data_IF_295981381439
#
_entry.id   IF_295981381439
#
_cell.length_a   1.000
_cell.length_b   1.000
_cell.length_c   1.000
_cell.angle_alpha   90.00
_cell.angle_beta   90.00
_cell.angle_gamma   90.00
#
_symmetry.space_group_name_H-M   'P 1'
#
loop_
_entity.id
_entity.type
_entity.pdbx_description
1 polymer ?
#
# COMPACT_ATOMS: atom_id res chain seq x y z
N UNK A 1 -10.14 -34.73 -23.81
CA UNK A 1 -9.61 -33.27 -23.10
C UNK A 1 -9.13 -32.11 -24.37
N UNK A 2 -9.97 -31.32 -23.97
CA UNK A 2 -9.03 -29.98 -24.73
C UNK A 2 -8.25 -29.72 -23.54
N UNK A 3 -6.90 -29.64 -24.19
CA UNK A 3 -5.48 -28.93 -23.76
C UNK A 3 -5.76 -27.41 -23.31
N UNK A 4 -6.24 -27.04 -22.09
CA UNK A 4 -5.71 -25.71 -22.10
C UNK A 4 -5.10 -24.99 -22.07
N UNK A 5 -4.75 -23.64 -22.78
CA UNK A 5 -3.44 -23.73 -22.76
C UNK A 5 -3.06 -22.63 -21.38
N UNK A 6 -1.69 -22.62 -20.93
CA UNK A 6 -1.68 -21.85 -19.42
C UNK A 6 -1.53 -20.69 -19.70
N UNK A 7 -2.03 -20.14 -18.58
CA UNK A 7 -2.32 -18.30 -18.40
C UNK A 7 -2.01 -18.01 -16.80
N UNK A 8 -1.70 -16.54 -16.95
CA UNK A 8 -1.67 -15.93 -16.09
C UNK A 8 -2.97 -15.05 -15.61
N UNK A 9 -3.06 -14.72 -14.11
CA UNK A 9 -4.23 -14.00 -13.55
C UNK A 9 -4.60 -13.12 -14.37
N UNK A 10 -5.79 -12.54 -14.84
CA UNK A 10 -5.55 -11.18 -14.96
C UNK A 10 -5.11 -10.15 -13.94
N UNK A 11 -3.88 -8.91 -14.64
CA UNK A 11 -3.78 -8.08 -13.86
C UNK A 11 -2.47 -8.45 -13.08
N UNK A 12 -2.09 -9.76 -13.34
CA UNK A 12 -0.87 -9.56 -13.23
C UNK A 12 0.45 -10.29 -14.24
N UNK A 13 1.74 -10.01 -13.87
CA UNK A 13 2.74 -10.63 -15.20
C UNK A 13 3.83 -11.25 -14.62
N UNK A 14 4.52 -12.35 -16.04
CA UNK A 14 5.48 -12.15 -15.49
C UNK A 14 6.79 -11.24 -16.26
N UNK A 15 7.87 -11.23 -15.57
CA UNK A 15 8.60 -10.65 -15.94
C UNK A 15 10.33 -11.77 -16.70
N UNK A 16 10.89 -10.99 -17.62
CA UNK A 16 11.68 -11.58 -18.37
C UNK A 16 12.91 -11.31 -17.40
N UNK A 17 14.40 -12.11 -17.41
CA UNK A 17 15.41 -12.13 -17.02
C UNK A 17 15.79 -10.64 -16.88
N UNK A 18 16.11 -9.75 -18.11
CA UNK A 18 16.17 -8.45 -18.69
C UNK A 18 15.67 -7.31 -17.63
N UNK A 19 14.19 -7.88 -17.56
CA UNK A 19 12.87 -6.99 -17.11
C UNK A 19 13.63 -6.94 -15.58
N UNK A 20 13.78 -8.01 -14.88
CA UNK A 20 14.13 -8.32 -13.64
C UNK A 20 15.36 -7.60 -12.59
N UNK A 21 16.15 -7.54 -13.74
CA UNK A 21 17.65 -6.58 -13.81
C UNK A 21 17.56 -5.60 -14.20
N UNK A 22 16.94 -4.91 -14.75
CA UNK A 22 16.36 -3.48 -14.55
C UNK A 22 15.56 -3.05 -13.57
N UNK A 23 15.03 -4.26 -12.82
CA UNK A 23 14.27 -4.00 -11.79
C UNK A 23 15.04 -3.50 -10.97
N UNK A 24 15.93 -4.60 -10.55
CA UNK A 24 16.58 -4.90 -9.39
C UNK A 24 17.65 -3.42 -9.50
N UNK A 25 18.19 -2.98 -10.89
CA UNK A 25 18.94 -1.51 -10.70
C UNK A 25 18.30 -0.59 -10.26
N UNK A 26 16.96 -0.43 -10.27
CA UNK A 26 16.43 0.54 -9.75
C UNK A 26 16.30 0.56 -8.25
N UNK A 27 15.92 -0.67 -7.85
CA UNK A 27 15.56 -1.27 -6.59
C UNK A 27 16.61 -0.89 -5.27
N UNK A 28 17.96 -1.04 -5.89
CA UNK A 28 19.48 -1.23 -5.31
C UNK A 28 19.95 0.52 -5.42
N UNK A 29 19.28 1.56 -6.13
CA UNK A 29 19.78 2.85 -6.31
C UNK A 29 19.44 3.65 -5.41
N UNK A 30 17.33 2.92 -5.34
CA UNK A 30 16.54 3.59 -4.13
C UNK A 30 16.97 3.12 -2.77
N UNK A 31 17.48 1.97 -2.60
CA UNK A 31 18.13 1.10 -1.57
C UNK A 31 19.31 2.64 -0.60
N UNK A 32 20.40 2.58 -1.94
CA UNK A 32 21.53 3.46 -1.70
C UNK A 32 21.15 5.20 -1.14
N UNK A 33 19.81 5.52 -1.91
CA UNK A 33 19.59 6.77 -0.87
C UNK A 33 18.56 6.66 -0.22
N UNK A 34 18.38 5.78 0.15
CA UNK A 34 17.46 5.36 1.54
C UNK A 34 18.45 5.40 2.67
N UNK A 35 19.67 4.56 2.44
CA UNK A 35 20.65 4.33 3.40
C UNK A 35 20.94 6.07 3.85
N UNK A 36 21.31 6.73 2.94
CA UNK A 36 21.96 7.94 3.09
C UNK A 36 21.66 8.55 3.43
N UNK A 37 19.79 8.93 3.71
CA UNK A 37 19.04 9.95 4.62
C UNK A 37 18.92 9.07 5.81
N UNK A 38 19.93 8.22 6.41
CA UNK A 38 19.38 7.37 7.52
C UNK A 38 18.04 6.19 7.59
N UNK A 39 16.89 5.80 6.58
CA UNK A 39 16.07 5.13 6.44
C UNK A 39 17.08 3.84 6.70
N UNK A 40 16.31 2.63 7.60
CA UNK A 40 16.71 1.40 8.03
C UNK A 40 15.34 0.40 7.17
N UNK A 41 15.81 -0.73 6.77
CA UNK A 41 14.82 -1.40 6.09
C UNK A 41 14.16 -2.19 6.89
N UNK A 42 12.87 -2.35 6.65
CA UNK A 42 11.84 -3.05 7.50
C UNK A 42 11.25 -4.62 6.00
N UNK A 43 10.67 -5.50 6.51
CA UNK A 43 9.77 -6.40 5.67
C UNK A 43 8.02 -6.79 6.57
N UNK A 44 7.46 -7.05 6.05
CA UNK A 44 6.56 -7.34 7.04
C UNK A 44 5.81 -8.33 6.19
N UNK A 45 4.60 -9.36 6.74
CA UNK A 45 4.16 -10.47 5.90
C UNK A 45 3.09 -10.26 4.42
N UNK A 46 3.69 -11.20 3.19
CA UNK A 46 2.43 -10.87 2.19
C UNK A 46 0.95 -10.40 2.57
N UNK A 47 0.82 -11.10 3.58
CA UNK A 47 -0.88 -10.95 4.00
C UNK A 47 -0.85 -10.99 5.45
N UNK A 48 -1.90 -10.14 6.18
CA UNK A 48 -2.34 -9.76 7.34
C UNK A 48 -3.91 -10.23 7.30
N UNK A 49 -3.86 -9.93 9.14
CA UNK A 49 -5.33 -10.43 9.25
C UNK A 49 -5.89 -9.62 8.35
N UNK A 50 -7.43 -10.15 8.22
CA UNK A 50 -8.56 -9.40 7.42
C UNK A 50 -9.00 -8.32 8.43
N UNK A 51 -9.03 -8.10 10.23
CA UNK A 51 -9.32 -7.51 10.84
C UNK A 51 -8.63 -6.07 10.83
N UNK A 52 -7.12 -6.43 10.77
CA UNK A 52 -6.03 -5.44 10.33
C UNK A 52 -5.89 -4.18 9.14
N UNK A 53 -6.64 -4.85 8.48
CA UNK A 53 -6.54 -4.31 6.81
C UNK A 53 -8.10 -3.67 6.63
N UNK A 54 -9.46 -4.21 7.53
CA UNK A 54 -10.59 -3.75 6.65
C UNK A 54 -10.88 -2.37 7.71
N UNK A 55 -11.60 -1.39 7.54
CA UNK A 55 -12.31 -0.39 8.09
C UNK A 55 -11.25 0.89 7.94
N UNK A 56 -10.12 0.54 7.03
CA UNK A 56 -9.03 1.72 7.64
C UNK A 56 -9.20 2.35 5.74
N UNK A 57 -9.44 1.81 4.70
CA UNK A 57 -9.18 2.23 3.27
C UNK A 57 -10.42 2.66 2.71
N UNK A 58 -11.77 2.88 3.92
CA UNK A 58 -12.92 3.26 3.01
C UNK A 58 -13.74 2.09 2.57
N UNK A 59 -14.89 2.22 2.54
CA UNK A 59 -15.70 0.87 2.09
C UNK A 59 -14.88 0.78 0.31
N UNK A 60 -15.19 1.66 -0.39
CA UNK A 60 -14.26 1.30 -1.74
C UNK A 60 -12.92 0.18 -1.60
N UNK A 61 -12.14 1.05 -0.47
CA UNK A 61 -10.62 0.47 -0.75
C UNK A 61 -11.08 -0.99 0.01
N UNK A 62 -12.04 -1.03 0.98
CA UNK A 62 -12.32 -2.50 1.41
C UNK A 62 -13.04 -3.52 0.84
N UNK A 63 -13.58 -3.55 -0.66
CA UNK A 63 -13.88 -4.12 -1.68
C UNK A 63 -12.57 -4.82 -2.93
N UNK A 64 -11.55 -3.64 -2.55
CA UNK A 64 -10.01 -4.04 -3.43
C UNK A 64 -9.25 -5.14 -2.97
N UNK A 65 -10.10 -5.06 -1.54
CA UNK A 65 -8.53 -5.73 -0.57
C UNK A 65 -9.02 -8.01 -1.47
N UNK A 66 -7.75 -7.95 -1.95
CA UNK A 66 -8.09 -9.72 -1.69
C UNK A 66 -8.19 -10.63 -0.60
N UNK A 67 -9.21 -11.09 -0.51
CA UNK A 67 -9.09 -11.99 0.66
C UNK A 67 -8.65 -13.24 0.47
N UNK A 68 -8.37 -14.39 1.33
CA UNK A 68 -7.63 -15.36 1.59
C UNK A 68 -8.80 -16.72 1.84
N UNK A 69 -9.01 -17.81 1.46
CA UNK A 69 -10.22 -18.59 2.08
C UNK A 69 -9.18 -19.34 3.08
N UNK A 70 -9.92 -19.48 4.10
CA UNK A 70 -9.30 -20.66 5.15
C UNK A 70 -9.14 -21.38 4.44
N UNK A 71 -7.77 -22.54 4.68
CA UNK A 71 -8.16 -23.79 4.50
C UNK A 71 -8.06 -24.77 5.22
N UNK A 72 -8.73 -26.15 4.48
CA UNK A 72 -9.86 -26.92 4.47
C UNK A 72 -10.86 -26.93 4.76
N UNK A 73 -11.96 -27.27 5.36
CA UNK A 73 -13.14 -27.37 5.16
C UNK A 73 -14.01 -25.79 5.72
N UNK A 74 -13.64 -24.52 4.75
CA UNK A 74 -14.01 -23.38 4.57
C UNK A 74 -15.18 -22.69 5.17
N UNK A 75 -15.88 -24.08 4.86
CA UNK A 75 -17.64 -23.50 5.12
C UNK A 75 -18.11 -24.29 6.45
N UNK A 76 -17.23 -25.00 7.31
CA UNK A 76 -17.44 -25.52 8.09
C UNK A 76 -18.04 -24.53 9.64
N UNK A 77 -17.70 -23.18 9.44
CA UNK A 77 -17.85 -22.38 10.36
C UNK A 77 -19.11 -21.28 9.82
N UNK A 78 -19.97 -21.77 8.49
CA UNK A 78 -20.70 -20.93 8.29
C UNK A 78 -22.21 -21.49 8.12
N UNK A 79 -23.22 -20.56 8.94
CA UNK A 79 -24.33 -20.95 9.07
C UNK A 79 -25.42 -21.04 7.80
N UNK A 80 -26.00 -21.93 7.33
CA UNK A 80 -26.62 -22.04 5.90
C UNK A 80 -27.73 -21.02 5.80
N UNK A 81 -28.14 -20.99 6.77
CA UNK A 81 -28.99 -19.45 6.44
C UNK A 81 -28.45 -18.38 6.03
N UNK A 82 -27.27 -18.08 6.16
CA UNK A 82 -26.32 -17.16 5.41
C UNK A 82 -25.77 -16.81 3.87
N UNK A 83 -25.73 -18.41 3.64
CA UNK A 83 -25.93 -18.82 2.09
C UNK A 83 -27.02 -18.84 1.57
N UNK A 84 -28.15 -19.59 1.92
CA UNK A 84 -29.69 -19.22 1.23
C UNK A 84 -29.60 -18.23 1.12
N UNK A 85 -29.72 -17.07 2.09
CA UNK A 85 -29.82 -15.42 2.14
C UNK A 85 -28.87 -14.79 1.44
N UNK A 86 -27.41 -15.36 0.81
CA UNK A 86 -26.32 -15.00 -0.01
C UNK A 86 -25.93 -13.30 1.01
N UNK A 87 -25.71 -13.36 2.42
CA UNK A 87 -25.95 -12.51 2.96
C UNK A 87 -23.57 -12.77 3.19
N UNK A 88 -23.31 -12.16 1.89
CA UNK A 88 -21.80 -12.64 1.38
C UNK A 88 -20.77 -11.26 2.53
N UNK A 89 -20.91 -10.59 3.23
CA UNK A 89 -20.58 -10.11 4.03
C UNK A 89 -20.41 -10.49 5.35
N UNK A 90 -20.96 -11.18 5.77
CA UNK A 90 -21.07 -12.06 7.01
C UNK A 90 -20.74 -13.31 6.60
N UNK A 91 -20.56 -13.86 5.81
CA UNK A 91 -19.67 -14.84 5.46
C UNK A 91 -18.40 -14.37 5.28
N UNK A 92 -17.95 -13.75 4.33
CA UNK A 92 -16.30 -13.79 4.43
C UNK A 92 -15.74 -13.30 5.69
N UNK A 93 -16.53 -13.04 6.64
CA UNK A 93 -15.95 -13.23 8.21
C UNK A 93 -15.47 -14.33 8.43
N UNK A 94 -16.19 -15.29 7.92
CA UNK A 94 -16.39 -17.15 8.57
C UNK A 94 -15.02 -17.44 7.91
N UNK A 95 -15.09 -17.51 6.39
CA UNK A 95 -14.38 -17.88 5.32
C UNK A 95 -13.19 -17.38 5.21
N UNK A 96 -12.57 -16.41 5.79
CA UNK A 96 -11.43 -15.98 5.46
C UNK A 96 -11.05 -14.74 6.82
N UNK A 97 -9.87 -15.70 7.24
CA UNK A 97 -9.51 -14.84 8.61
C UNK A 97 -8.08 -13.76 8.08
N UNK A 98 -7.57 -14.22 6.71
CA UNK A 98 -6.48 -13.47 6.36
C UNK A 98 -7.03 -12.98 4.57
N UNK A 99 -6.49 -11.73 4.85
CA UNK A 99 -6.28 -10.95 3.21
C UNK A 99 -4.45 -10.73 2.74
N UNK A 100 -4.56 -10.35 1.39
CA UNK A 100 -3.20 -9.78 1.00
C UNK A 100 -2.98 -8.68 1.40
N UNK A 101 -2.18 -8.09 1.74
CA UNK A 101 -1.91 -6.55 2.28
C UNK A 101 -2.18 -5.53 1.05
N UNK A 102 -3.05 -4.64 0.63
CA UNK A 102 -3.14 -3.66 -0.06
C UNK A 102 -2.12 -2.57 -0.01
N UNK A 103 -1.30 -2.39 0.69
CA UNK A 103 0.16 -1.01 0.91
C UNK A 103 0.88 -1.98 1.84
N UNK A 104 1.45 -0.84 2.13
CA UNK A 104 2.76 -1.02 3.24
C UNK A 104 2.49 -0.32 4.81
N UNK A 105 1.39 0.56 4.34
CA UNK A 105 1.34 1.75 5.52
C UNK A 105 0.53 0.59 7.08
N UNK A 106 -0.43 0.30 6.24
CA UNK A 106 -1.22 -0.45 7.41
C UNK A 106 -0.46 -1.64 8.26
N UNK A 107 0.31 -2.70 7.05
CA UNK A 107 1.33 -3.27 8.19
C UNK A 107 2.41 -2.64 8.44
N UNK A 108 2.86 -1.38 8.41
CA UNK A 108 4.02 -0.75 8.78
C UNK A 108 3.50 -0.33 10.41
N UNK A 109 2.28 0.25 10.57
CA UNK A 109 1.61 0.63 11.62
C UNK A 109 0.92 -0.14 12.90
N UNK A 110 1.02 -1.01 11.72
CA UNK A 110 0.96 -3.02 12.71
C UNK A 110 2.57 -3.00 13.98
N UNK A 111 3.29 -3.35 12.74
CA UNK A 111 5.02 -3.42 13.09
C UNK A 111 5.10 -2.20 14.10
N UNK A 112 5.29 -0.96 14.49
CA UNK A 112 5.63 -0.08 15.09
C UNK A 112 4.45 -0.45 16.47
N UNK A 113 3.40 -0.43 16.41
CA UNK A 113 2.84 -0.91 17.30
C UNK A 113 3.07 -2.47 18.22
N UNK A 114 4.04 -3.17 17.64
CA UNK A 114 4.06 -4.30 18.33
C UNK A 114 5.53 -4.31 18.41
N UNK A 115 6.30 -3.40 18.02
CA UNK A 115 7.89 -3.66 18.49
C UNK A 115 7.86 -1.85 19.02
N UNK A 116 7.19 -1.41 19.84
CA UNK A 116 7.30 -0.05 19.84
C UNK A 116 8.23 0.05 21.52
N UNK A 117 8.22 -0.88 21.93
CA UNK A 117 9.40 -1.03 22.99
C UNK A 117 10.82 -1.42 22.27
N UNK A 118 10.99 -1.78 21.26
CA UNK A 118 12.55 -2.00 20.81
C UNK A 118 12.78 -1.16 19.89
N UNK A 119 11.80 -0.26 19.07
CA UNK A 119 12.44 0.89 18.47
C UNK A 119 12.70 1.71 19.27
N UNK A 120 14.03 2.59 18.67
CA UNK A 120 14.04 4.08 18.89
C UNK A 120 13.88 5.15 17.88
N UNK A 121 12.46 6.07 18.38
CA UNK A 121 12.64 6.94 17.80
C UNK A 121 13.08 8.33 17.58
N UNK A 122 12.96 9.32 16.75
CA UNK A 122 12.34 8.95 15.70
C UNK A 122 12.99 7.81 14.78
N UNK A 123 11.78 6.89 14.41
CA UNK A 123 12.15 5.92 13.49
C UNK A 123 12.08 5.98 11.95
N UNK A 124 12.76 6.02 11.30
CA UNK A 124 13.04 6.30 9.88
C UNK A 124 13.27 4.68 8.89
N UNK A 125 11.76 4.28 8.53
CA UNK A 125 11.82 2.86 8.12
C UNK A 125 11.63 3.53 6.40
N UNK A 126 11.83 2.32 5.67
CA UNK A 126 11.88 2.27 4.41
C UNK A 126 11.27 0.75 3.83
N UNK A 127 10.41 0.35 2.54
CA UNK A 127 10.20 -0.91 2.29
C UNK A 127 9.86 -0.96 1.34
N UNK A 128 10.68 -2.10 0.45
CA UNK A 128 10.49 -2.09 -0.75
C UNK A 128 9.73 -3.69 -1.16
N UNK A 129 8.41 -3.54 -1.24
CA UNK A 129 7.57 -5.38 -1.38
C UNK A 129 6.19 -4.78 -1.87
N UNK A 130 5.92 -6.02 -3.07
CA UNK A 130 4.61 -6.20 -3.68
C UNK A 130 3.61 -5.99 -2.76
N UNK A 131 2.26 -5.13 -3.33
CA UNK A 131 0.94 -5.26 -2.73
C UNK A 131 0.15 -5.38 -3.63
N UNK A 132 -1.36 -5.96 -3.35
CA UNK A 132 -2.21 -6.66 -4.54
C UNK A 132 -3.71 -5.79 -4.15
N UNK A 133 -3.76 -5.20 -5.02
CA UNK A 133 -5.58 -4.52 -5.18
C UNK A 133 -5.94 -5.26 -6.74
N UNK A 134 -7.13 -5.22 -5.89
CA UNK A 134 -8.40 -6.08 -6.81
C UNK A 134 -9.01 -4.85 -7.72
N UNK A 135 -8.20 -3.81 -8.26
CA UNK A 135 -8.31 -2.71 -9.49
C UNK A 135 -9.19 -3.34 -10.50
N UNK A 136 -9.52 -2.82 -11.50
CA UNK A 136 -9.65 -3.07 -12.92
C UNK A 136 -8.38 -2.92 -13.51
N UNK A 137 -7.97 -4.18 -13.96
CA UNK A 137 -6.55 -3.71 -14.95
C UNK A 137 -6.68 -2.79 -16.01
N UNK A 138 -6.03 -1.83 -16.15
CA UNK A 138 -5.40 -1.07 -17.32
C UNK A 138 -4.02 -1.21 -17.75
N UNK A 139 -3.96 -0.22 -18.30
CA UNK A 139 -2.53 0.08 -18.88
C UNK A 139 -2.11 0.93 -17.55
N UNK A 140 -1.12 0.22 -17.20
CA UNK A 140 0.31 0.91 -16.01
C UNK A 140 -0.51 0.65 -14.77
N UNK A 141 -2.15 -0.23 -14.66
CA UNK A 141 -2.37 -0.36 -13.36
C UNK A 141 -2.43 -2.03 -13.39
N UNK A 142 -1.75 -2.43 -12.46
CA UNK A 142 -2.02 -3.90 -11.87
C UNK A 142 -2.67 -4.49 -10.92
N UNK A 143 -3.01 -5.55 -10.40
CA UNK A 143 -3.62 -6.23 -9.63
C UNK A 143 -2.24 -6.83 -8.43
N UNK A 144 -1.39 -6.92 -9.16
CA UNK A 144 0.15 -6.93 -8.49
C UNK A 144 1.11 -6.33 -8.49
N UNK A 145 1.75 -4.99 -8.07
CA UNK A 145 2.77 -4.09 -8.04
C UNK A 145 3.74 -4.17 -6.99
N UNK A 146 4.72 -3.29 -7.51
CA UNK A 146 5.55 -2.86 -6.19
C UNK A 146 5.25 -1.60 -5.70
N UNK A 147 5.21 -1.64 -4.09
CA UNK A 147 5.79 -0.34 -3.42
C UNK A 147 6.73 0.03 -2.91
N UNK A 148 7.29 0.97 -2.87
CA UNK A 148 8.45 1.52 -2.71
C UNK A 148 8.18 2.73 -1.40
N UNK A 149 8.06 2.48 -0.25
CA UNK A 149 7.84 3.52 0.59
C UNK A 149 9.10 4.06 1.77
N UNK A 150 8.76 5.11 2.08
CA UNK A 150 9.72 5.42 3.25
C UNK A 150 8.91 6.14 4.00
N UNK A 151 8.73 5.93 5.48
CA UNK A 151 8.25 6.98 6.43
C UNK A 151 9.21 7.24 7.37
N UNK A 152 8.55 7.91 8.50
CA UNK A 152 9.27 8.81 10.02
C UNK A 152 7.81 8.55 10.43
N UNK A 153 8.22 8.28 11.84
CA UNK A 153 7.78 8.29 12.77
C UNK A 153 8.38 8.63 14.28
N UNK A 154 7.61 9.48 15.01
CA UNK A 154 7.67 9.79 16.18
C UNK A 154 8.41 11.10 16.19
N UNK A 155 8.54 12.02 15.34
CA UNK A 155 8.89 13.42 15.13
C UNK A 155 8.19 14.39 14.74
N UNK A 156 7.57 15.65 15.29
CA UNK A 156 7.27 16.59 14.59
C UNK A 156 7.48 17.59 14.19
N UNK A 157 8.83 17.17 13.56
CA UNK A 157 10.19 18.11 13.19
C UNK A 157 9.55 17.96 11.54
N UNK A 158 9.24 20.05 10.60
CA UNK A 158 8.99 19.99 9.57
C UNK A 158 10.18 19.46 8.58
N UNK A 159 11.60 19.49 9.20
CA UNK A 159 12.81 19.51 8.64
C UNK A 159 12.52 17.89 7.63
N UNK A 160 11.46 16.32 8.60
CA UNK A 160 11.17 15.48 7.70
C UNK A 160 10.67 15.80 6.05
N UNK A 161 10.02 16.72 6.05
CA UNK A 161 9.45 17.17 4.95
C UNK A 161 10.86 17.33 3.88
N UNK A 162 11.58 18.05 4.35
CA UNK A 162 12.73 18.70 3.74
C UNK A 162 13.44 17.57 3.31
N UNK A 163 13.94 16.59 3.96
CA UNK A 163 14.46 15.30 3.80
C UNK A 163 14.07 14.75 2.84
N UNK A 164 12.85 14.45 2.88
CA UNK A 164 11.41 13.49 1.94
C UNK A 164 11.78 14.36 0.35
N UNK A 165 11.69 16.00 0.10
CA UNK A 165 12.03 16.51 -0.92
C UNK A 165 13.43 16.21 -1.69
N UNK A 166 14.51 16.17 -0.61
CA UNK A 166 15.51 16.11 -1.01
C UNK A 166 15.87 14.75 -1.20
N UNK A 167 15.76 13.74 -0.51
CA UNK A 167 15.19 12.39 -1.01
C UNK A 167 15.03 11.90 -2.69
N UNK A 168 13.98 12.86 -2.56
CA UNK A 168 13.14 12.38 -3.84
C UNK A 168 14.40 12.56 -5.17
N UNK A 169 14.22 13.89 -4.89
CA UNK A 169 15.73 14.87 -6.13
C UNK A 169 17.01 13.72 -6.07
N UNK A 170 17.57 13.17 -4.82
CA UNK A 170 18.47 12.27 -5.18
C UNK A 170 18.56 11.26 -6.00
N UNK A 171 17.13 10.70 -5.72
CA UNK A 171 17.05 8.75 -6.55
C UNK A 171 16.70 9.31 -7.85
N UNK A 172 16.09 10.37 -8.25
CA UNK A 172 15.58 10.72 -9.33
C UNK A 172 17.03 11.15 -10.41
N UNK A 173 17.81 11.74 -9.93
CA UNK A 173 19.36 12.59 -10.16
C UNK A 173 19.84 11.05 -10.37
N UNK A 174 20.08 10.41 -9.42
CA UNK A 174 20.71 9.28 -9.42
C UNK A 174 20.42 8.35 -10.60
N UNK A 175 18.89 8.06 -10.72
CA UNK A 175 18.30 7.37 -11.66
C UNK A 175 18.21 7.87 -13.12
N UNK A 176 18.84 9.58 -13.14
CA UNK A 176 19.12 10.21 -14.56
C UNK A 176 17.94 10.32 -14.87
N UNK A 177 16.42 10.27 -14.30
CA UNK A 177 15.41 10.52 -14.62
C UNK A 177 14.66 12.11 -14.55
N UNK A 178 14.97 13.46 -15.33
CA UNK A 178 14.53 14.52 -14.57
C UNK A 178 12.96 14.19 -14.41
N UNK A 179 12.85 14.89 -13.41
CA UNK A 179 11.56 15.15 -12.59
C UNK A 179 11.22 16.56 -12.15
N UNK A 180 9.96 17.02 -11.95
CA UNK A 180 9.48 18.38 -11.31
C UNK A 180 8.12 17.51 -10.09
N UNK A 181 8.73 18.29 -8.87
CA UNK A 181 8.62 18.27 -7.78
C UNK A 181 7.66 19.38 -7.19
N UNK A 182 6.47 18.66 -6.94
CA UNK A 182 4.78 19.07 -7.12
C UNK A 182 4.70 19.28 -5.39
N UNK A 183 4.67 20.58 -4.46
CA UNK A 183 4.26 20.45 -2.72
C UNK A 183 3.04 21.40 -2.85
N UNK A 184 2.37 20.78 -2.43
CA UNK A 184 1.08 21.01 -1.27
C UNK A 184 1.02 21.31 -0.11
N UNK A 185 0.28 22.45 -0.24
CA UNK A 185 -0.16 21.99 2.25
C UNK A 185 -1.54 22.27 2.04
N UNK A 186 -2.25 20.82 2.49
CA UNK A 186 -3.08 21.13 2.64
C UNK A 186 -4.08 22.66 3.77
N UNK A 187 -3.32 23.16 4.65
CA UNK A 187 -3.43 24.77 5.06
C UNK A 187 -3.78 25.81 3.98
N UNK A 188 -2.90 25.82 2.88
CA UNK A 188 -3.27 26.19 1.91
C UNK A 188 -4.26 26.09 1.34
N UNK A 189 -4.77 24.96 1.27
CA UNK A 189 -6.02 24.59 0.25
C UNK A 189 -7.68 24.82 1.31
N UNK A 190 -7.39 24.28 2.80
CA UNK A 190 -8.19 25.36 3.59
C UNK A 190 -8.45 26.94 3.70
N UNK A 191 -6.82 27.85 3.72
CA UNK A 191 -6.98 29.01 3.59
C UNK A 191 -7.84 29.60 2.21
N UNK A 192 -8.03 29.14 1.00
CA UNK A 192 -8.72 29.37 0.12
C UNK A 192 -9.91 28.72 -0.13
N UNK A 193 -10.39 27.44 0.31
CA UNK A 193 -11.56 27.69 0.78
C UNK A 193 -12.68 28.93 2.22
N UNK A 194 -11.79 29.06 2.44
CA UNK A 194 -12.23 29.92 3.66
C UNK A 194 -12.65 31.20 3.36
N UNK A 195 -11.26 31.89 1.89
CA UNK A 195 -11.21 33.11 1.24
C UNK A 195 -12.49 33.08 0.35
N UNK A 196 -12.55 31.59 -0.28
CA UNK A 196 -14.27 31.55 -1.13
C UNK A 196 -15.18 31.29 -0.23
N UNK A 197 -15.48 31.01 0.76
CA UNK A 197 -16.74 30.88 1.44
C UNK A 197 -17.57 29.76 0.79
N UNK A 198 -16.29 28.72 0.93
CA UNK A 198 -16.97 27.30 0.34
C UNK A 198 -16.45 26.08 1.76
N UNK A 199 -15.99 26.48 2.95
CA UNK A 199 -15.31 25.35 3.69
C UNK A 199 -15.95 24.37 4.13
N UNK A 200 -17.46 24.42 3.98
CA UNK A 200 -18.17 23.27 3.85
C UNK A 200 -18.35 22.33 2.98
N UNK A 201 -17.62 22.43 1.67
CA UNK A 201 -17.37 21.61 0.64
C UNK A 201 -16.18 21.38 0.36
N UNK A 202 -15.19 22.00 1.20
CA UNK A 202 -13.66 21.44 1.05
C UNK A 202 -13.37 20.05 1.31
N UNK A 203 -14.15 19.47 2.10
CA UNK A 203 -13.92 17.58 1.86
C UNK A 203 -14.03 16.96 0.44
N UNK A 204 -15.18 17.45 -0.12
CA UNK A 204 -15.50 17.09 -1.67
C UNK A 204 -14.25 17.42 -2.50
N UNK A 205 -13.71 18.58 -2.24
CA UNK A 205 -12.41 18.62 -3.20
C UNK A 205 -10.95 18.14 -2.66
N UNK A 206 -10.89 17.40 -1.72
CA UNK A 206 -9.79 16.85 -0.98
C UNK A 206 -9.78 15.11 -1.65
N UNK A 207 -10.83 15.00 -1.80
CA UNK A 207 -11.05 13.37 -2.25
C UNK A 207 -10.75 13.11 -3.78
N UNK A 208 -11.00 13.80 -4.66
CA UNK A 208 -10.46 14.01 -6.41
C UNK A 208 -9.33 13.67 -6.75
#
# INVERSE_FOLDING_TARGET
>A
MAIQKPSIPKGTRDFSPLEVNRRQYIINTIKKQFVLFGFSPIETPSFENLSTLTGKYGEEGDRLIFKILNSGDYLAKVDETLLQNKESQKVISKISEKALRYDLTVPFARYVVQHQNEITFPFKRYQIQPVWRADRPQKGRFREFFQCDADVVGSDSLLQEVDFVQLYDSVFTALKTPVEIHINNRKILSGLAEVADISAQLIDFTVA
#
